data_IF_092426480629
#
_entry.id   IF_092426480629
#
_cell.length_a   1.000
_cell.length_b   1.000
_cell.length_c   1.000
_cell.angle_alpha   90.00
_cell.angle_beta   90.00
_cell.angle_gamma   90.00
#
_symmetry.space_group_name_H-M   'P 1'
#
loop_
_entity.id
_entity.type
_entity.pdbx_description
1 polymer ?
#
# COMPACT_ATOMS: atom_id res chain seq x y z
N UNK A 1 22.32 13.08 -21.47
CA UNK A 1 21.65 12.89 -19.90
C UNK A 1 20.27 12.43 -20.17
N UNK A 2 19.74 11.70 -19.89
CA UNK A 2 17.87 11.38 -20.00
C UNK A 2 17.76 11.19 -18.27
N UNK A 3 16.72 12.32 -17.98
CA UNK A 3 16.14 12.16 -16.59
C UNK A 3 15.34 10.74 -16.73
N UNK A 4 15.51 9.90 -16.11
CA UNK A 4 14.20 9.18 -15.24
C UNK A 4 13.50 9.45 -14.89
N UNK A 5 12.42 9.21 -15.38
CA UNK A 5 11.09 10.03 -14.88
C UNK A 5 11.04 8.60 -14.10
N UNK A 6 11.23 8.06 -12.69
CA UNK A 6 10.58 7.15 -11.88
C UNK A 6 9.32 7.07 -11.91
N UNK A 7 8.53 6.16 -12.31
CA UNK A 7 7.29 5.63 -12.57
C UNK A 7 6.76 5.70 -10.21
N UNK A 8 6.07 6.09 -10.05
CA UNK A 8 6.18 6.19 -8.68
C UNK A 8 5.66 5.24 -7.83
N UNK A 9 5.04 3.94 -8.54
CA UNK A 9 4.83 2.49 -8.57
C UNK A 9 5.92 1.67 -8.57
N UNK A 10 7.65 1.92 -8.62
CA UNK A 10 8.87 0.91 -8.34
C UNK A 10 9.36 1.42 -6.74
N UNK A 11 8.49 1.79 -5.76
CA UNK A 11 8.86 2.53 -4.70
C UNK A 11 7.98 1.13 -3.52
N UNK A 12 7.56 0.33 -4.06
CA UNK A 12 7.10 -0.47 -3.15
C UNK A 12 6.51 -2.00 -3.27
N UNK A 13 6.97 -2.98 -2.59
CA UNK A 13 6.76 -4.89 -3.06
C UNK A 13 5.52 -4.76 -2.15
N UNK A 14 4.88 -5.50 -3.11
CA UNK A 14 2.93 -5.79 -2.57
C UNK A 14 3.47 -7.68 -2.27
N UNK A 15 3.66 -8.07 -1.02
CA UNK A 15 3.61 -9.28 -1.25
C UNK A 15 2.21 -9.69 -0.65
N UNK A 16 1.77 -11.31 -1.54
CA UNK A 16 0.70 -11.36 -1.09
C UNK A 16 0.84 -12.65 0.27
N UNK A 17 -0.01 -11.47 1.59
CA UNK A 17 0.47 -13.15 2.91
C UNK A 17 -1.23 -12.86 3.10
N UNK A 18 -1.81 -14.20 2.17
CA UNK A 18 -3.00 -15.07 2.48
C UNK A 18 -4.04 -14.53 1.48
N UNK A 19 -5.18 -15.42 1.46
CA UNK A 19 -6.32 -15.51 0.70
C UNK A 19 -6.86 -13.37 1.38
N UNK A 20 -6.79 -12.63 0.35
CA UNK A 20 -7.40 -10.83 1.09
C UNK A 20 -6.56 -10.39 1.81
N UNK A 21 -5.32 -10.42 1.76
CA UNK A 21 -4.56 -9.63 2.64
C UNK A 21 -2.82 -9.47 1.61
N UNK A 22 -2.91 -8.16 1.64
CA UNK A 22 -1.21 -7.37 0.93
C UNK A 22 -0.71 -6.43 2.16
N UNK A 23 0.89 -7.03 2.30
CA UNK A 23 1.60 -6.61 3.26
C UNK A 23 2.45 -5.35 2.08
N UNK A 24 2.05 -3.90 2.58
CA UNK A 24 2.72 -2.87 1.73
C UNK A 24 4.17 -2.43 3.01
N UNK A 25 5.52 -2.81 2.10
CA UNK A 25 6.61 -2.25 3.08
C UNK A 25 7.85 -1.32 2.15
N UNK A 26 8.27 -0.65 3.08
CA UNK A 26 8.85 0.35 2.03
C UNK A 26 10.05 -0.17 1.42
N UNK A 27 9.82 -0.02 0.05
CA UNK A 27 11.84 -0.91 -0.61
C UNK A 27 13.15 -0.84 0.09
N UNK A 28 13.15 0.63 0.35
CA UNK A 28 14.66 0.88 1.31
C UNK A 28 15.03 0.38 2.60
N UNK A 29 14.02 0.62 2.84
CA UNK A 29 14.17 0.33 4.66
C UNK A 29 13.81 -1.14 4.90
N UNK A 30 12.89 -1.56 4.05
CA UNK A 30 11.59 -3.28 4.25
C UNK A 30 10.93 -2.98 5.68
N UNK A 31 11.07 -1.97 6.24
CA UNK A 31 9.35 -1.34 7.06
C UNK A 31 8.20 -1.21 6.45
N UNK A 32 7.66 -1.93 7.41
CA UNK A 32 6.21 -1.80 7.33
C UNK A 32 5.29 -0.67 7.10
N UNK A 33 5.00 -0.38 5.66
CA UNK A 33 4.48 1.17 6.22
C UNK A 33 3.13 0.80 5.88
N UNK A 34 1.94 -0.55 5.80
CA UNK A 34 0.74 -0.79 6.10
C UNK A 34 0.46 -2.18 5.69
N UNK A 35 -0.85 -2.13 5.64
CA UNK A 35 -1.77 -3.12 4.98
C UNK A 35 -2.95 -2.86 4.57
N UNK A 36 -2.81 -3.67 3.22
CA UNK A 36 -4.39 -3.69 2.76
C UNK A 36 -5.34 -4.97 2.52
N UNK A 37 -6.13 -4.72 3.25
CA UNK A 37 -7.10 -6.32 3.47
C UNK A 37 -8.42 -5.82 2.29
N UNK A 38 -8.64 -7.22 1.62
CA UNK A 38 -10.03 -7.18 0.75
C UNK A 38 -11.11 -7.40 1.56
N UNK A 39 -11.91 -6.72 2.02
CA UNK A 39 -13.33 -6.43 2.43
C UNK A 39 -14.42 -6.86 1.40
N UNK A 40 -15.68 -7.42 1.77
CA UNK A 40 -16.86 -7.25 0.71
C UNK A 40 -17.34 -6.40 0.14
N UNK A 41 -16.69 -4.92 0.66
CA UNK A 41 -17.45 -3.56 0.17
C UNK A 41 -15.84 -2.94 -0.80
N UNK A 42 -14.99 -3.56 -0.54
CA UNK A 42 -13.68 -3.03 -1.06
C UNK A 42 -12.25 -3.42 -0.73
N UNK A 43 -11.50 -2.75 -0.28
CA UNK A 43 -10.25 -2.62 0.20
C UNK A 43 -10.18 -1.56 1.00
N UNK A 44 -9.62 -2.05 2.37
CA UNK A 44 -9.53 -1.55 3.95
C UNK A 44 -8.27 -1.27 3.85
N UNK A 45 -7.32 -0.23 4.19
CA UNK A 45 -6.33 0.20 4.19
C UNK A 45 -5.99 0.70 5.44
N UNK A 46 -4.63 0.23 6.30
CA UNK A 46 -4.28 0.29 7.48
C UNK A 46 -2.57 0.46 8.00
N UNK A 47 -2.39 1.29 8.89
CA UNK A 47 -1.25 1.34 8.85
C UNK A 47 -0.63 0.70 9.28
N UNK A 48 0.83 1.59 9.66
CA UNK A 48 1.79 0.04 10.38
C UNK A 48 1.91 -0.32 12.28
N UNK A 49 1.27 0.57 12.39
CA UNK A 49 0.02 0.56 13.84
C UNK A 49 -1.23 -0.73 13.84
N UNK A 50 -1.59 -0.66 12.69
CA UNK A 50 -2.95 -1.44 12.73
C UNK A 50 -4.05 -0.38 12.19
N UNK A 51 -3.90 0.82 12.54
CA UNK A 51 -5.15 1.72 12.57
C UNK A 51 -5.58 1.75 11.38
N UNK A 52 -6.70 1.67 10.95
CA UNK A 52 -7.46 2.37 9.56
C UNK A 52 -7.51 3.36 9.18
N UNK A 53 -6.93 3.59 7.89
CA UNK A 53 -6.52 5.09 7.42
C UNK A 53 -8.13 5.26 6.58
N UNK A 54 -8.48 4.17 5.90
CA UNK A 54 -9.47 4.24 4.76
C UNK A 54 -9.77 3.22 4.40
N UNK A 55 -10.97 3.17 3.49
CA UNK A 55 -11.41 2.20 2.98
C UNK A 55 -11.68 2.54 0.93
N UNK A 56 -11.11 1.91 0.21
CA UNK A 56 -10.90 2.27 -1.28
C UNK A 56 -11.31 1.05 -2.21
N UNK A 57 -12.16 1.38 -3.43
CA UNK A 57 -12.83 0.85 -4.28
C UNK A 57 -11.97 0.08 -4.94
N UNK A 58 -10.73 -0.12 -4.88
CA UNK A 58 -9.69 -0.69 -5.65
C UNK A 58 -8.06 -1.10 -5.04
N UNK A 59 -7.69 -1.66 -5.06
CA UNK A 59 -6.11 -1.87 -4.34
C UNK A 59 -5.39 -1.12 -4.35
N UNK A 60 -5.39 -0.26 -5.94
CA UNK A 60 -4.28 0.61 -5.76
C UNK A 60 -4.63 1.99 -5.37
N UNK A 61 -5.80 2.18 -5.47
CA UNK A 61 -6.11 3.52 -4.62
C UNK A 61 -6.05 3.64 -2.86
N UNK A 62 -5.72 1.86 -2.47
CA UNK A 62 -5.73 1.54 -1.28
C UNK A 62 -4.27 1.96 -1.02
N UNK A 63 -3.31 1.51 -2.25
CA UNK A 63 -1.61 1.83 -1.98
C UNK A 63 -1.52 3.44 -1.99
N UNK A 64 -2.33 4.07 -2.72
CA UNK A 64 -2.09 5.75 -2.94
C UNK A 64 -2.58 6.11 -1.84
N UNK A 65 -3.56 6.10 -1.21
CA UNK A 65 -4.21 6.41 0.40
C UNK A 65 -3.17 6.41 1.39
N UNK A 66 -2.10 5.45 1.12
CA UNK A 66 -0.84 6.04 2.10
C UNK A 66 0.02 7.38 1.95
N UNK A 67 -0.29 7.39 0.83
CA UNK A 67 0.39 8.92 0.94
C UNK A 67 0.22 9.96 0.66
N UNK A 68 -1.40 10.02 0.82
CA UNK A 68 -2.22 11.27 1.15
C UNK A 68 -1.93 11.84 2.85
N UNK A 69 -2.16 10.75 3.63
CA UNK A 69 -1.39 10.95 4.88
C UNK A 69 -0.29 11.40 5.47
N UNK A 70 0.81 11.61 4.48
CA UNK A 70 1.85 12.26 4.95
C UNK A 70 2.02 13.52 4.72
#
# INVERSE_FOLDING_TARGET
>A
MSTATASHAEWFLVDASGLCRWIIRHQVTEELAGTVTRTPVGYALSDDTGCRIGSFATLDRAVEGLYDFV
#
